data_IF_420761560398
#
_entry.id   IF_420761560398
#
_cell.length_a   1.000
_cell.length_b   1.000
_cell.length_c   1.000
_cell.angle_alpha   90.00
_cell.angle_beta   90.00
_cell.angle_gamma   90.00
#
_symmetry.space_group_name_H-M   'P 1'
#
loop_
_entity.id
_entity.type
_entity.pdbx_description
1 polymer ?
#
# COMPACT_ATOMS: atom_id res chain seq x y z
N UNK A 1 8.72 15.71 -0.70
CA UNK A 1 7.70 15.30 -1.18
C UNK A 1 6.49 14.85 0.04
N UNK A 2 5.88 14.91 -0.06
CA UNK A 2 4.82 14.74 0.73
C UNK A 2 4.54 13.50 0.96
N UNK A 3 4.92 12.49 2.15
CA UNK A 3 4.99 11.34 2.57
C UNK A 3 3.41 10.40 2.32
N UNK A 4 3.35 9.32 1.49
CA UNK A 4 1.62 8.87 2.20
C UNK A 4 1.54 8.48 3.22
N UNK A 5 0.20 8.14 3.92
CA UNK A 5 -0.08 7.57 5.10
C UNK A 5 0.37 5.87 4.39
N UNK A 6 0.63 5.13 5.93
CA UNK A 6 1.03 3.81 5.87
C UNK A 6 0.02 3.10 7.04
N UNK A 7 -0.34 2.34 6.45
CA UNK A 7 -1.30 1.55 7.62
C UNK A 7 -1.37 0.04 7.43
N UNK A 8 -1.05 -0.73 8.13
CA UNK A 8 -0.72 -2.12 8.09
C UNK A 8 -1.79 -2.85 7.93
N UNK A 9 -2.00 -4.03 6.84
CA UNK A 9 -3.67 -4.46 6.84
C UNK A 9 -3.34 -6.10 6.90
N UNK A 10 -4.48 -6.71 7.21
CA UNK A 10 -4.31 -8.49 7.65
C UNK A 10 -5.67 -9.23 6.48
N UNK A 11 -6.04 -8.43 5.90
CA UNK A 11 -7.35 -8.99 4.83
C UNK A 11 -6.68 -8.72 3.39
N UNK A 12 -6.65 -9.69 2.54
CA UNK A 12 -6.86 -9.63 1.05
C UNK A 12 -7.01 -8.20 0.64
N UNK A 13 -6.91 -7.41 -0.46
CA UNK A 13 -7.08 -6.39 -1.33
C UNK A 13 -8.89 -6.54 -1.22
N UNK A 14 -9.54 -7.04 -1.64
CA UNK A 14 -11.33 -6.92 -2.03
C UNK A 14 -11.47 -6.72 -0.87
N UNK A 15 -11.44 -6.78 0.86
CA UNK A 15 -11.51 -6.59 1.88
C UNK A 15 -11.77 -5.04 1.93
N UNK A 16 -11.13 -3.82 0.82
CA UNK A 16 -10.66 -2.64 1.40
C UNK A 16 -11.13 -2.08 -0.16
N UNK A 17 -12.29 -2.80 -1.38
CA UNK A 17 -12.65 -2.59 -2.35
C UNK A 17 -13.48 -1.14 -2.56
N UNK A 18 -14.17 -0.71 -0.91
CA UNK A 18 -15.06 0.58 -1.00
C UNK A 18 -14.40 1.82 -0.63
N UNK A 19 -12.98 1.43 0.13
CA UNK A 19 -12.17 2.44 -0.01
C UNK A 19 -11.43 2.81 -0.84
N UNK A 20 -10.85 1.47 -1.41
CA UNK A 20 -10.09 1.57 -2.92
C UNK A 20 -11.48 2.57 -4.21
N UNK A 21 -11.64 2.31 -4.48
CA UNK A 21 -13.09 2.64 -5.00
C UNK A 21 -13.57 4.34 -4.66
N UNK A 22 -13.72 4.37 -3.07
CA UNK A 22 -14.06 6.11 -2.75
C UNK A 22 -12.74 6.87 -2.87
N UNK A 23 -11.85 5.98 -2.69
CA UNK A 23 -10.61 7.13 -2.82
C UNK A 23 -9.99 7.34 -3.90
N UNK A 24 -10.35 6.76 -5.20
CA UNK A 24 -10.25 7.01 -7.03
C UNK A 24 -11.36 8.22 -6.99
N UNK A 25 -12.34 7.60 -6.68
CA UNK A 25 -13.63 9.05 -7.05
C UNK A 25 -13.43 10.17 -6.74
N UNK A 26 -12.47 10.29 -5.55
CA UNK A 26 -11.42 11.50 -5.48
C UNK A 26 -10.26 11.71 -5.51
N UNK A 27 -10.24 11.61 -6.90
CA UNK A 27 -8.84 11.44 -7.49
C UNK A 27 -7.35 11.35 -7.10
N UNK A 28 -7.14 10.15 -5.64
CA UNK A 28 -6.69 9.94 -4.46
C UNK A 28 -6.04 8.63 -5.31
N UNK A 29 -4.69 8.46 -5.00
CA UNK A 29 -3.77 7.31 -5.62
C UNK A 29 -3.71 6.48 -4.51
N UNK A 30 -4.09 5.73 -4.45
CA UNK A 30 -3.31 4.31 -3.34
C UNK A 30 -2.70 3.50 -3.46
N UNK A 31 -1.53 3.07 -2.98
CA UNK A 31 -0.62 1.61 -3.34
C UNK A 31 -1.14 0.87 -2.26
N UNK A 32 -0.73 -0.34 -2.95
CA UNK A 32 -0.90 -1.59 -2.30
C UNK A 32 0.81 -2.24 -2.12
N UNK A 33 1.34 -2.64 -0.82
CA UNK A 33 2.26 -3.15 -0.55
C UNK A 33 2.39 -4.41 0.02
N UNK A 34 2.74 -5.89 -0.63
CA UNK A 34 2.83 -6.73 -0.17
C UNK A 34 4.20 -7.20 0.32
N UNK A 35 4.63 -7.19 1.76
CA UNK A 35 5.67 -8.24 2.09
C UNK A 35 5.73 -9.41 1.62
N UNK A 36 6.93 -10.46 1.24
CA UNK A 36 6.89 -11.13 1.23
C UNK A 36 6.30 -12.17 -0.29
N UNK A 37 5.77 -11.46 -0.87
CA UNK A 37 5.13 -12.00 -2.04
C UNK A 37 6.27 -13.28 -2.75
N UNK A 38 5.47 -14.19 -3.67
CA UNK A 38 6.38 -15.91 -4.05
C UNK A 38 5.93 -14.99 -5.61
N UNK A 39 5.29 -14.36 -6.11
CA UNK A 39 4.26 -14.94 -7.16
C UNK A 39 5.02 -13.98 -8.18
N UNK A 40 5.67 -13.67 -9.02
CA UNK A 40 6.20 -13.54 -10.48
C UNK A 40 5.63 -14.09 -11.70
N UNK A 41 4.94 -13.69 -12.69
CA UNK A 41 4.55 -14.09 -14.24
C UNK A 41 6.32 -15.16 -14.35
N UNK A 42 5.80 -16.46 -14.27
CA UNK A 42 7.24 -17.23 -15.11
C UNK A 42 8.13 -16.62 -15.87
N UNK A 43 7.89 -15.87 -16.70
CA UNK A 43 9.03 -15.65 -17.87
C UNK A 43 9.63 -14.21 -17.62
N UNK A 44 9.03 -13.56 -16.66
CA UNK A 44 9.70 -12.44 -15.64
C UNK A 44 10.03 -12.76 -14.64
N UNK A 45 10.09 -13.99 -13.97
CA UNK A 45 10.60 -14.19 -12.81
C UNK A 45 11.95 -14.99 -13.30
N UNK A 46 12.06 -15.84 -14.35
CA UNK A 46 13.36 -16.37 -15.30
C UNK A 46 14.07 -15.71 -15.41
N UNK A 47 13.82 -14.29 -16.10
CA UNK A 47 14.36 -13.11 -16.40
C UNK A 47 15.13 -12.68 -15.53
N UNK A 48 13.97 -12.35 -14.23
CA UNK A 48 15.32 -11.98 -12.94
C UNK A 48 16.06 -12.96 -12.46
N UNK A 49 15.87 -14.30 -12.52
CA UNK A 49 16.59 -15.20 -11.34
C UNK A 49 18.12 -15.22 -12.58
N UNK A 50 17.86 -15.04 -14.08
CA UNK A 50 19.20 -14.76 -14.80
C UNK A 50 19.97 -13.24 -14.37
N UNK A 51 19.71 -12.89 -13.50
CA UNK A 51 20.19 -11.29 -13.11
C UNK A 51 19.62 -10.53 -14.38
N UNK A 52 18.94 -10.60 -14.89
CA UNK A 52 18.55 -9.36 -15.50
C UNK A 52 17.82 -8.29 -14.83
N UNK A 53 18.21 -7.10 -14.80
CA UNK A 53 18.36 -5.16 -14.17
C UNK A 53 16.50 -5.47 -14.22
N UNK A 54 16.25 -5.64 -14.85
CA UNK A 54 14.71 -5.88 -15.16
C UNK A 54 13.83 -6.11 -16.17
N UNK A 55 12.71 -7.04 -15.59
CA UNK A 55 12.22 -7.67 -17.29
C UNK A 55 10.58 -6.54 -16.77
N UNK A 56 9.76 -6.75 -17.76
CA UNK A 56 8.77 -6.13 -17.63
C UNK A 56 7.88 -6.66 -19.12
N UNK A 57 6.14 -7.05 -18.77
CA UNK A 57 5.13 -7.59 -19.64
C UNK A 57 4.60 -6.59 -19.65
N UNK A 58 3.72 -5.68 -20.74
CA UNK A 58 2.92 -5.27 -21.31
C UNK A 58 1.45 -5.33 -21.68
N UNK A 59 -0.04 -5.25 -21.51
CA UNK A 59 -0.49 -6.22 -21.76
C UNK A 59 -2.07 -5.18 -21.29
N UNK A 60 -3.17 -5.78 -21.72
CA UNK A 60 -4.51 -5.27 -21.27
C UNK A 60 -4.94 -3.94 -20.72
N UNK A 61 -3.87 -3.04 -20.86
CA UNK A 61 -3.92 -1.85 -19.97
C UNK A 61 -2.91 -1.91 -18.63
N UNK A 62 -2.07 -2.39 -18.39
CA UNK A 62 -1.20 -2.93 -17.37
C UNK A 62 0.44 -2.86 -17.79
N UNK A 63 1.06 -2.65 -17.16
CA UNK A 63 2.20 -3.19 -16.65
C UNK A 63 2.80 -4.18 -15.66
N UNK A 64 3.37 -5.20 -15.77
CA UNK A 64 3.86 -5.52 -14.52
C UNK A 64 5.50 -5.86 -15.21
N UNK A 65 6.44 -5.78 -13.73
CA UNK A 65 7.50 -5.36 -14.09
C UNK A 65 8.15 -6.44 -12.67
N UNK A 66 9.62 -6.71 -13.10
CA UNK A 66 9.60 -7.47 -11.97
C UNK A 66 11.41 -7.17 -12.47
N UNK A 67 12.00 -6.77 -10.22
CA UNK A 67 13.51 -6.09 -10.57
C UNK A 67 13.99 -6.70 -9.71
N UNK A 68 15.44 -7.56 -9.28
CA UNK A 68 16.20 -8.11 -8.57
C UNK A 68 16.40 -7.33 -7.73
N UNK A 69 16.39 -7.23 -6.19
CA UNK A 69 16.65 -6.79 -5.25
C UNK A 69 17.81 -7.02 -4.89
N UNK A 70 18.71 -6.27 -4.10
CA UNK A 70 19.78 -6.18 -3.92
C UNK A 70 19.82 -6.06 -2.71
N UNK A 71 20.28 -7.12 -1.60
CA UNK A 71 20.10 -6.56 -0.03
C UNK A 71 18.69 -6.73 0.32
N UNK A 72 18.39 -6.56 1.54
CA UNK A 72 16.89 -6.44 2.12
C UNK A 72 16.72 -5.41 1.56
N UNK A 73 15.42 -5.31 1.47
CA UNK A 73 14.46 -4.36 1.27
C UNK A 73 14.10 -3.21 2.38
N UNK A 74 14.68 -1.83 1.91
CA UNK A 74 14.35 -0.73 2.68
C UNK A 74 13.16 0.15 2.29
N UNK A 75 11.70 -0.42 3.25
CA UNK A 75 10.67 0.77 3.24
C UNK A 75 10.73 1.90 2.52
N UNK A 76 11.64 2.90 3.42
CA UNK A 76 12.04 4.49 2.54
C UNK A 76 11.87 3.99 1.33
N UNK A 77 12.68 3.39 0.78
CA UNK A 77 13.47 3.10 -0.82
C UNK A 77 12.33 2.58 -2.00
N UNK A 78 11.44 1.51 -0.70
CA UNK A 78 10.38 1.25 -1.85
C UNK A 78 9.16 2.08 -2.11
N UNK A 79 8.86 2.97 -0.71
CA UNK A 79 8.32 4.16 -1.27
C UNK A 79 8.87 5.15 -2.20
N UNK A 80 9.67 5.46 -2.06
CA UNK A 80 10.53 6.66 -3.02
C UNK A 80 10.34 5.91 -4.37
N UNK A 81 10.59 5.02 -4.50
CA UNK A 81 10.43 4.13 -6.30
C UNK A 81 9.46 3.79 -6.69
N UNK A 82 8.48 3.45 -6.07
CA UNK A 82 6.88 2.62 -6.50
C UNK A 82 6.13 3.53 -6.00
N UNK A 83 6.05 4.29 -5.02
CA UNK A 83 4.80 4.41 -4.49
C UNK A 83 4.54 6.24 -4.37
N UNK A 84 5.73 7.06 -5.65
CA UNK A 84 5.40 8.21 -5.58
C UNK A 84 3.92 8.52 -6.02
N UNK A 85 3.44 9.61 -5.21
CA UNK A 85 2.23 10.29 -5.49
C UNK A 85 1.16 9.70 -4.64
N UNK A 86 1.43 8.40 -4.42
CA UNK A 86 0.06 7.68 -3.49
C UNK A 86 -0.06 8.71 -2.02
N UNK A 87 -1.51 8.84 -2.01
CA UNK A 87 -1.57 9.58 -0.21
C UNK A 87 -1.79 7.91 0.52
N UNK A 88 -1.96 6.77 -0.08
CA UNK A 88 -2.18 6.17 1.02
C UNK A 88 -0.85 5.02 0.75
N UNK A 89 -0.60 3.64 1.28
CA UNK A 89 -0.66 2.51 0.84
C UNK A 89 -0.36 1.93 2.11
N UNK A 90 -0.88 0.78 1.46
CA UNK A 90 -1.93 -0.42 2.28
C UNK A 90 -0.24 -1.92 2.19
N UNK A 91 -0.69 -2.42 3.64
CA UNK A 91 1.36 -2.78 3.82
C UNK A 91 0.13 -3.94 4.51
N UNK A 92 0.39 -5.19 3.64
CA UNK A 92 0.21 -6.09 3.74
C UNK A 92 0.95 -6.85 4.25
N UNK A 93 1.27 -7.56 5.73
CA UNK A 93 2.37 -8.33 5.84
C UNK A 93 3.10 -7.49 7.61
N UNK A 94 4.56 -8.25 7.70
CA UNK A 94 4.38 -8.19 9.78
C UNK A 94 5.52 -6.42 9.36
N UNK A 95 5.00 -5.52 10.04
CA UNK A 95 5.96 -4.18 10.25
C UNK A 95 4.80 -3.10 11.39
N UNK A 96 5.68 -2.53 11.95
CA UNK A 96 5.47 -1.62 13.06
C UNK A 96 4.82 -0.53 12.68
N UNK A 97 3.50 -0.58 11.89
CA UNK A 97 2.75 0.45 11.81
C UNK A 97 1.04 0.44 12.16
N UNK A 98 0.63 1.98 12.18
CA UNK A 98 -1.05 1.92 12.40
C UNK A 98 -1.57 0.66 12.14
N UNK A 99 -2.76 0.53 12.46
CA UNK A 99 -3.56 -0.58 11.80
C UNK A 99 -4.91 -0.70 11.15
N UNK A 100 -5.49 -0.79 10.25
CA UNK A 100 -6.62 -0.39 9.54
C UNK A 100 -7.39 -2.24 9.79
N UNK A 101 -8.15 -2.02 9.73
CA UNK A 101 -9.53 -2.97 9.85
C UNK A 101 -10.80 -2.40 9.26
N UNK A 102 -11.15 -3.56 8.42
CA UNK A 102 -12.99 -3.53 7.92
C UNK A 102 -13.93 -3.36 9.21
N UNK A 103 -14.37 -2.51 9.82
CA UNK A 103 -15.68 -2.85 11.13
C UNK A 103 -16.80 -2.55 10.48
N UNK A 104 -17.95 -3.06 9.64
CA UNK A 104 -19.26 -3.07 9.09
C UNK A 104 -18.66 -2.13 7.74
N UNK A 105 -19.54 -1.12 7.41
CA UNK A 105 -19.40 -0.24 6.57
C UNK A 105 -18.59 0.50 6.62
N UNK A 106 -17.92 0.65 7.88
CA UNK A 106 -16.63 1.54 7.99
C UNK A 106 -15.39 1.01 8.32
N UNK A 107 -14.56 1.81 9.47
CA UNK A 107 -13.15 1.38 9.71
C UNK A 107 -12.86 2.03 10.86
N UNK A 108 -11.62 0.82 11.77
CA UNK A 108 -11.16 1.11 12.86
C UNK A 108 -9.49 1.24 12.24
N UNK A 109 -9.17 2.45 12.90
CA UNK A 109 -7.69 2.40 12.84
C UNK A 109 -7.16 2.26 13.65
N UNK A 110 -6.34 1.56 14.34
CA UNK A 110 -5.67 1.46 15.43
C UNK A 110 -3.97 1.70 15.38
N UNK A 111 -3.83 2.71 16.26
CA UNK A 111 -2.91 3.37 16.30
C UNK A 111 -1.74 2.48 16.85
N UNK A 112 -0.28 3.40 16.54
CA UNK A 112 0.97 2.36 17.18
C UNK A 112 0.83 2.96 18.86
N UNK A 113 -0.07 3.36 19.65
CA UNK A 113 -0.14 3.60 21.09
C UNK A 113 -1.35 2.78 21.23
N UNK A 114 -1.80 1.87 20.79
CA UNK A 114 -3.12 1.22 20.98
C UNK A 114 -4.01 1.73 21.05
N UNK A 115 -4.32 2.61 20.15
CA UNK A 115 -5.31 4.32 21.03
C UNK A 115 -6.29 3.87 19.50
N UNK A 116 -7.79 3.27 19.13
CA UNK A 116 -8.51 2.95 18.02
C UNK A 116 -9.54 4.34 17.79
N UNK A 117 -9.52 4.59 16.50
CA UNK A 117 -10.64 5.76 15.95
C UNK A 117 -11.82 5.05 15.12
N UNK A 118 -12.72 4.94 14.86
CA UNK A 118 -14.14 4.75 14.26
C UNK A 118 -13.81 5.28 12.88
N UNK A 119 -13.96 5.15 11.72
CA UNK A 119 -14.15 6.28 10.41
C UNK A 119 -15.08 5.30 10.05
N UNK A 120 -16.24 6.51 9.03
CA UNK A 120 -16.96 6.38 8.02
C UNK A 120 -15.60 6.19 6.50
N UNK A 121 -16.28 5.39 5.68
CA UNK A 121 -15.44 5.78 4.39
C UNK A 121 -14.98 7.35 4.21
N UNK A 122 -16.27 8.17 4.28
CA UNK A 122 -16.45 9.51 3.70
C UNK A 122 -14.87 10.35 4.64
N UNK A 123 -14.70 10.16 6.28
CA UNK A 123 -14.00 10.37 7.10
C UNK A 123 -12.80 10.23 7.15
N UNK A 124 -12.27 8.85 6.15
CA UNK A 124 -11.15 8.10 6.11
C UNK A 124 -10.34 9.21 4.86
N UNK A 125 -11.21 9.42 3.27
CA UNK A 125 -10.66 9.65 2.75
C UNK A 125 -10.57 11.19 2.74
N UNK A 126 -11.65 11.80 3.43
CA UNK A 126 -11.62 13.41 3.51
C UNK A 126 -10.03 13.47 4.51
N UNK A 127 -9.41 12.95 5.62
CA UNK A 127 -8.34 12.07 6.38
C UNK A 127 -7.11 12.09 5.16
N UNK A 128 -7.06 11.46 4.43
CA UNK A 128 -6.04 11.20 3.56
C UNK A 128 -6.04 12.81 2.64
N UNK A 129 -6.31 13.35 2.40
CA UNK A 129 -5.74 14.55 1.61
C UNK A 129 -5.22 15.34 2.65
N UNK A 130 -5.41 15.29 3.82
CA UNK A 130 -4.31 15.88 4.75
C UNK A 130 -3.30 15.05 4.84
N UNK A 131 -1.57 15.97 4.48
CA UNK A 131 -0.91 14.96 4.58
C UNK A 131 -0.23 14.85 5.64
N UNK A 132 -0.74 14.84 7.22
CA UNK A 132 -0.54 14.20 7.91
C UNK A 132 -0.72 12.65 8.14
N UNK A 133 0.68 12.25 8.57
CA UNK A 133 0.45 10.40 8.53
C UNK A 133 -0.17 10.47 9.74
N UNK A 134 -0.59 8.94 9.87
CA UNK A 134 -1.30 8.61 11.14
C UNK A 134 -0.15 8.16 12.29
N UNK A 135 -0.22 9.21 13.05
CA UNK A 135 0.77 9.38 14.44
C UNK A 135 0.17 9.19 15.36
N UNK A 136 0.69 9.54 16.60
CA UNK A 136 0.25 9.61 18.14
C UNK A 136 -0.30 10.90 18.21
N UNK A 137 -0.73 11.17 18.50
CA UNK A 137 -1.26 12.58 19.79
C UNK A 137 -2.03 13.17 18.66
N UNK A 138 -3.14 12.71 18.07
CA UNK A 138 -3.83 14.15 17.33
C UNK A 138 -5.25 13.78 17.43
#
# INVERSE_FOLDING_TARGET
>A
MKRPHLLRVSRGVGSFETLITAAKSEGLRLGWLLLEATTAPEPLAEAAGLGVLRAVAVGEGRTVAVKPVSGEPVLDDLLREHFLGCRLVLVEGELELPRLEPDGDGWVVTLSDGSRRQLTTAELVARLRKPRPFRVGE
#
